data_IF_505862090336
#
_entry.id   IF_505862090336
#
_cell.length_a   1.000
_cell.length_b   1.000
_cell.length_c   1.000
_cell.angle_alpha   90.00
_cell.angle_beta   90.00
_cell.angle_gamma   90.00
#
_symmetry.space_group_name_H-M   'P 1'
#
loop_
_entity.id
_entity.type
_entity.pdbx_description
1 polymer ?
#
# COMPACT_ATOMS: atom_id res chain seq x y z
N UNK A 1 -26.63 15.08 -4.72
CA UNK A 1 -25.75 13.71 -4.87
C UNK A 1 -25.51 13.27 -6.87
N UNK A 2 -25.00 12.98 -7.26
CA UNK A 2 -24.54 13.15 -8.57
C UNK A 2 -24.48 11.53 -9.29
N UNK A 3 -24.63 11.44 -10.00
CA UNK A 3 -24.49 9.77 -10.50
C UNK A 3 -23.52 10.12 -11.71
N UNK A 4 -22.25 9.21 -11.45
CA UNK A 4 -21.07 9.14 -12.16
C UNK A 4 -20.82 7.80 -12.98
N UNK A 5 -20.56 7.76 -14.25
CA UNK A 5 -19.81 6.56 -14.60
C UNK A 5 -18.58 6.78 -14.32
N UNK A 6 -18.37 5.58 -13.84
CA UNK A 6 -16.74 5.24 -13.63
C UNK A 6 -16.01 3.94 -14.20
N UNK A 7 -15.98 3.71 -15.43
CA UNK A 7 -15.43 2.28 -15.60
C UNK A 7 -14.33 1.36 -14.68
N UNK A 8 -14.57 0.11 -14.20
CA UNK A 8 -14.07 -0.11 -13.02
C UNK A 8 -14.33 -2.00 -13.04
N UNK A 9 -13.43 -2.15 -13.08
CA UNK A 9 -13.17 -3.95 -12.34
C UNK A 9 -12.24 -4.67 -10.76
N UNK A 10 -12.74 -5.12 -10.23
CA UNK A 10 -11.94 -6.02 -9.66
C UNK A 10 -11.34 -7.31 -9.74
N UNK A 11 -9.89 -7.33 -10.10
CA UNK A 11 -9.36 -8.60 -10.20
C UNK A 11 -8.89 -9.22 -8.96
N UNK A 12 -9.82 -10.08 -8.60
CA UNK A 12 -9.77 -11.23 -7.79
C UNK A 12 -9.13 -12.58 -7.46
N UNK A 13 -8.57 -12.89 -6.20
CA UNK A 13 -8.11 -14.55 -6.30
C UNK A 13 -8.80 -15.38 -5.61
N UNK A 14 -9.06 -16.67 -5.39
CA UNK A 14 -8.94 -17.71 -4.21
C UNK A 14 -8.42 -17.59 -2.95
N UNK A 15 -7.11 -17.34 -3.85
CA UNK A 15 -5.89 -17.33 -2.19
C UNK A 15 -4.98 -16.10 -2.72
N UNK A 16 -3.74 -16.35 -1.73
CA UNK A 16 -2.89 -15.69 -1.95
C UNK A 16 -2.26 -16.21 -3.48
N UNK A 17 -1.21 -15.51 -3.93
CA UNK A 17 -0.25 -16.60 -5.10
C UNK A 17 -0.49 -17.02 -5.84
N UNK A 18 -2.20 -16.28 -6.54
CA UNK A 18 -2.87 -17.33 -7.59
C UNK A 18 -2.13 -16.53 -8.91
N UNK A 19 -1.63 -15.34 -8.77
CA UNK A 19 -1.14 -14.96 -9.55
C UNK A 19 -1.59 -13.22 -10.33
N UNK A 20 -2.52 -12.66 -9.46
CA UNK A 20 -2.88 -11.48 -9.68
C UNK A 20 -2.25 -10.47 -9.74
N UNK A 21 -1.34 -9.85 -9.18
CA UNK A 21 -0.44 -9.32 -9.52
C UNK A 21 0.42 -9.42 -10.70
N UNK A 22 0.35 -10.23 -11.30
CA UNK A 22 1.13 -10.50 -12.62
C UNK A 22 -0.03 -10.31 -14.06
N UNK A 23 -0.82 -10.54 -13.38
CA UNK A 23 -2.24 -10.69 -14.59
C UNK A 23 -2.65 -8.94 -14.40
N UNK A 24 -2.96 -8.33 -13.30
CA UNK A 24 -3.30 -6.95 -13.38
C UNK A 24 -1.74 -5.92 -13.42
N UNK A 25 -0.45 -6.44 -13.11
CA UNK A 25 0.78 -5.43 -14.27
C UNK A 25 0.57 -5.43 -15.51
N UNK A 26 -0.14 -7.00 -15.87
CA UNK A 26 0.24 -6.85 -17.50
C UNK A 26 -0.64 -6.45 -17.98
N UNK A 27 -2.55 -6.65 -17.12
CA UNK A 27 -3.11 -6.05 -17.96
C UNK A 27 -3.24 -4.28 -18.43
N UNK A 28 -2.34 -3.35 -16.92
CA UNK A 28 -2.68 -2.19 -16.58
C UNK A 28 -1.01 -1.51 -17.57
N UNK A 29 0.18 -2.33 -17.59
CA UNK A 29 1.07 -2.45 -19.02
C UNK A 29 0.26 -2.46 -20.62
N UNK A 30 -0.41 -3.17 -20.40
CA UNK A 30 -1.28 -3.94 -22.12
C UNK A 30 -2.17 -2.16 -22.38
N UNK A 31 -3.05 -2.11 -21.31
CA UNK A 31 -3.82 -0.94 -21.75
C UNK A 31 -3.37 0.44 -22.23
N UNK A 32 -2.22 0.66 -21.06
CA UNK A 32 -1.79 1.86 -21.49
C UNK A 32 -0.29 2.18 -22.64
N UNK A 33 -0.21 0.59 -22.77
CA UNK A 33 0.52 0.82 -24.48
C UNK A 33 -0.26 1.05 -25.41
N UNK A 34 -1.22 0.83 -25.11
CA UNK A 34 -2.71 0.82 -26.14
C UNK A 34 -2.94 2.28 -26.19
N UNK A 35 -2.41 3.32 -25.50
CA UNK A 35 -3.05 4.91 -25.28
C UNK A 35 -4.34 5.64 -24.16
N UNK A 36 -4.66 3.96 -23.69
CA UNK A 36 -5.57 4.28 -22.60
C UNK A 36 -5.39 5.31 -21.20
N UNK A 37 -5.58 5.70 -20.57
CA UNK A 37 -5.64 6.28 -19.40
C UNK A 37 -6.23 5.22 -18.39
N UNK A 38 -5.50 4.94 -17.85
CA UNK A 38 -5.48 3.20 -16.85
C UNK A 38 -5.47 3.67 -15.57
N UNK A 39 -6.43 3.57 -14.50
CA UNK A 39 -6.05 3.97 -13.02
C UNK A 39 -5.68 2.95 -12.31
N UNK A 40 -5.05 2.43 -11.41
CA UNK A 40 -4.62 1.52 -11.12
C UNK A 40 -5.13 1.92 -9.66
N UNK A 41 -5.60 0.54 -8.88
CA UNK A 41 -5.67 0.47 -7.24
C UNK A 41 -5.61 -0.70 -6.76
N UNK A 42 -5.07 -0.83 -5.81
CA UNK A 42 -5.32 -1.98 -3.99
C UNK A 42 -5.11 -1.89 -3.44
N UNK A 43 -6.25 -3.09 -2.98
CA UNK A 43 -6.98 -3.38 -1.95
C UNK A 43 -6.21 -3.54 -0.40
N UNK A 44 -6.28 -3.00 0.41
CA UNK A 44 -5.62 -2.74 1.80
C UNK A 44 -4.78 -2.28 1.61
N UNK A 45 -3.33 -2.11 2.54
CA UNK A 45 -2.52 -1.78 3.06
C UNK A 45 -1.34 -1.85 2.44
N UNK A 46 -0.75 -2.26 1.25
CA UNK A 46 0.08 -2.95 0.09
C UNK A 46 1.13 -1.47 -0.15
N UNK A 47 2.14 -1.81 -0.08
CA UNK A 47 3.21 -0.66 -0.13
C UNK A 47 4.40 -1.29 -1.71
N UNK A 48 4.08 -2.93 -2.15
CA UNK A 48 5.10 -3.29 -3.18
C UNK A 48 3.81 -3.50 -4.26
N UNK A 49 3.02 -4.10 -4.56
CA UNK A 49 2.00 -3.61 -5.51
C UNK A 49 1.63 -2.57 -6.49
N UNK A 50 1.31 -1.94 -5.32
CA UNK A 50 1.18 0.06 -6.15
C UNK A 50 2.33 0.19 -6.47
N UNK A 51 3.68 0.35 -5.95
CA UNK A 51 4.71 -0.04 -7.00
C UNK A 51 5.22 -0.17 -8.78
N UNK A 52 4.51 -1.49 -8.69
CA UNK A 52 4.53 -2.58 -9.78
C UNK A 52 3.67 -1.53 -10.65
N UNK A 53 2.13 -1.35 -10.27
CA UNK A 53 1.16 -0.70 -11.32
C UNK A 53 1.51 0.32 -11.46
N UNK A 54 1.71 1.23 -10.65
CA UNK A 54 2.17 2.78 -10.84
C UNK A 54 3.11 2.67 -12.35
N UNK A 55 4.21 2.11 -12.20
CA UNK A 55 5.11 1.99 -13.20
C UNK A 55 4.27 1.36 -14.53
N UNK A 56 3.94 0.29 -14.40
CA UNK A 56 2.57 0.02 -15.29
C UNK A 56 1.73 0.42 -16.09
N UNK A 57 1.37 1.82 -15.22
CA UNK A 57 -0.33 2.46 -15.91
C UNK A 57 0.49 3.68 -15.91
N UNK A 58 2.03 3.85 -15.66
CA UNK A 58 2.29 5.48 -16.02
C UNK A 58 1.75 6.39 -15.09
N UNK A 59 1.36 6.59 -13.60
CA UNK A 59 1.05 7.12 -12.82
C UNK A 59 0.24 6.42 -11.40
N UNK A 60 0.13 6.79 -10.09
CA UNK A 60 0.01 6.79 -9.07
C UNK A 60 -1.02 5.36 -8.94
N UNK A 61 -0.44 4.13 -8.08
CA UNK A 61 -1.64 3.51 -7.89
C UNK A 61 -2.28 3.58 -6.42
N UNK A 62 -3.16 3.47 -5.95
CA UNK A 62 -3.48 4.08 -4.73
C UNK A 62 -4.29 2.97 -4.10
N UNK A 63 -4.45 2.82 -2.99
CA UNK A 63 -4.86 1.78 -1.66
C UNK A 63 -6.75 2.36 -1.28
N UNK A 64 -7.32 1.67 -1.68
CA UNK A 64 -8.73 1.34 -1.35
C UNK A 64 -8.75 0.60 -0.20
N UNK A 65 -9.21 1.13 1.25
CA UNK A 65 -9.16 0.42 2.16
C UNK A 65 -10.11 0.82 3.40
N UNK A 66 -11.29 0.08 4.12
CA UNK A 66 -12.09 0.61 4.58
C UNK A 66 -12.09 0.19 6.20
N UNK A 67 -11.01 -0.17 6.66
CA UNK A 67 -10.69 0.12 7.65
C UNK A 67 -9.70 1.56 8.45
N UNK A 68 -8.65 1.68 7.41
CA UNK A 68 -7.68 2.61 7.21
C UNK A 68 -8.33 4.72 6.56
N UNK A 69 -9.06 4.49 5.74
CA UNK A 69 -10.05 5.09 5.85
C UNK A 69 -11.23 5.07 5.82
N UNK A 70 -12.23 6.13 6.41
CA UNK A 70 -13.90 5.76 6.57
C UNK A 70 -14.71 5.65 5.84
N UNK A 71 -15.49 4.64 5.88
CA UNK A 71 -15.88 3.74 4.70
C UNK A 71 -16.94 4.78 3.74
N UNK A 72 -17.40 6.11 4.50
CA UNK A 72 -18.49 6.70 3.55
C UNK A 72 -17.45 7.97 2.98
N UNK A 73 -16.04 7.82 2.63
CA UNK A 73 -15.28 8.56 2.03
C UNK A 73 -14.52 7.40 0.44
N UNK A 74 -14.38 6.12 1.04
CA UNK A 74 -14.03 5.03 0.54
C UNK A 74 -14.79 5.50 -1.38
N UNK A 75 -16.33 5.58 -1.32
CA UNK A 75 -16.82 5.57 -3.18
C UNK A 75 -16.49 7.45 -3.35
N UNK A 76 -16.16 8.40 -2.38
CA UNK A 76 -15.92 9.59 -2.84
C UNK A 76 -14.34 9.67 -3.49
N UNK A 77 -13.78 9.29 -2.81
CA UNK A 77 -12.00 8.79 -3.13
C UNK A 77 -11.99 8.34 -4.55
N UNK A 78 -12.65 7.08 -4.73
CA UNK A 78 -12.46 6.34 -5.55
C UNK A 78 -12.68 7.41 -6.94
N UNK A 79 -14.00 7.83 -7.08
CA UNK A 79 -14.58 8.30 -7.92
C UNK A 79 -13.93 9.60 -8.40
N UNK A 80 -12.95 10.52 -7.08
CA UNK A 80 -12.21 11.55 -7.74
C UNK A 80 -10.92 10.74 -8.44
N UNK A 81 -10.50 10.11 -7.56
CA UNK A 81 -8.87 9.34 -8.17
C UNK A 81 -9.23 8.79 -9.53
N UNK A 82 -9.90 8.24 -10.29
CA UNK A 82 -10.77 7.74 -11.26
C UNK A 82 -10.72 8.96 -12.15
N UNK A 83 -10.73 9.79 -11.85
CA UNK A 83 -11.79 10.65 -12.96
C UNK A 83 -10.32 11.40 -13.99
N UNK A 84 -11.17 10.83 -15.02
CA UNK A 84 -10.42 10.76 -16.89
C UNK A 84 -10.03 9.72 -16.95
N UNK A 85 -10.18 8.98 -16.53
CA UNK A 85 -9.32 7.22 -16.52
C UNK A 85 -10.83 6.38 -17.27
N UNK A 86 -9.93 5.98 -18.55
CA UNK A 86 -10.87 4.98 -19.43
C UNK A 86 -11.28 3.94 -18.74
N UNK A 87 -10.21 3.05 -17.84
CA UNK A 87 -10.70 2.39 -16.82
C UNK A 87 -9.93 1.87 -15.68
N UNK A 88 -10.51 1.44 -14.60
CA UNK A 88 -10.36 1.45 -13.26
C UNK A 88 -9.80 -0.18 -13.16
N UNK A 89 -8.41 -0.38 -12.82
CA UNK A 89 -8.20 -1.47 -12.42
C UNK A 89 -8.13 -2.03 -11.31
N UNK A 90 -8.69 -2.46 -10.28
CA UNK A 90 -8.50 -2.41 -8.72
C UNK A 90 -8.69 -4.58 -8.66
N UNK A 91 -6.93 -4.35 -8.56
CA UNK A 91 -6.19 -5.76 -7.59
C UNK A 91 -6.45 -5.65 -6.14
N UNK A 92 -7.28 -7.36 -5.78
CA UNK A 92 -7.84 -7.44 -4.66
C UNK A 92 -6.38 -8.08 -3.89
N UNK A 93 -6.91 -8.02 -2.37
CA UNK A 93 -5.85 -8.75 -1.56
C UNK A 93 -6.10 -9.74 -1.30
N UNK A 94 -5.45 -11.04 -0.99
CA UNK A 94 -5.80 -12.53 -0.54
C UNK A 94 -6.57 -13.01 -1.10
N UNK A 95 -7.42 -13.80 -1.28
CA UNK A 95 -8.31 -14.57 -1.47
C UNK A 95 -9.57 -13.42 -1.56
N UNK A 96 -10.61 -13.62 -2.87
CA UNK A 96 -11.88 -12.13 -2.42
C UNK A 96 -12.19 -12.28 -1.02
N UNK A 97 -12.99 -12.88 -0.24
CA UNK A 97 -13.76 -13.07 0.65
C UNK A 97 -12.66 -13.17 1.95
N UNK A 98 -11.31 -12.88 2.01
CA UNK A 98 -10.12 -12.91 3.38
C UNK A 98 -10.01 -11.17 3.48
N UNK A 99 -10.18 -11.08 4.54
CA UNK A 99 -10.04 -9.55 5.21
C UNK A 99 -9.96 -9.77 6.70
N UNK A 100 -10.02 -7.88 7.25
CA UNK A 100 -10.06 -8.23 8.26
C UNK A 100 -11.18 -8.56 9.61
N UNK A 101 -11.07 -8.49 10.57
CA UNK A 101 -12.02 -8.92 11.22
C UNK A 101 -13.78 -8.77 11.03
N UNK A 102 -14.39 -9.88 10.87
CA UNK A 102 -16.11 -9.57 9.71
C UNK A 102 -15.96 -8.89 8.60
N UNK A 103 -14.40 -9.31 7.78
CA UNK A 103 -14.88 -9.21 6.01
C UNK A 103 -14.00 -7.67 5.87
N UNK A 104 -13.92 -6.73 7.09
CA UNK A 104 -13.75 -5.30 6.82
C UNK A 104 -12.34 -5.15 5.67
N UNK A 105 -12.34 -4.32 4.93
CA UNK A 105 -11.19 -4.38 3.99
C UNK A 105 -10.97 -5.54 3.10
N UNK A 106 -12.05 -6.53 3.19
CA UNK A 106 -12.03 -7.34 2.20
C UNK A 106 -12.32 -7.41 0.93
N UNK A 107 -11.04 -8.03 -0.47
CA UNK A 107 -11.62 -7.68 -1.81
C UNK A 107 -13.34 -7.86 -2.26
N UNK A 108 -14.05 -8.76 -1.47
CA UNK A 108 -15.36 -8.67 -1.54
C UNK A 108 -15.70 -7.40 -0.98
N UNK A 109 -15.45 -6.91 0.32
CA UNK A 109 -16.13 -5.59 0.83
C UNK A 109 -16.15 -4.81 -0.15
N UNK A 110 -14.59 -3.78 -0.68
CA UNK A 110 -14.53 -3.38 -1.85
C UNK A 110 -15.26 -2.99 -2.96
N UNK A 111 -15.23 -4.40 -3.46
CA UNK A 111 -16.27 -4.54 -4.95
C UNK A 111 -17.72 -4.46 -4.57
N UNK A 112 -17.97 -4.81 -3.37
CA UNK A 112 -19.62 -4.02 -3.40
C UNK A 112 -19.69 -2.64 -2.58
N UNK A 113 -18.61 -2.18 -1.94
CA UNK A 113 -19.41 -1.02 -1.23
C UNK A 113 -18.83 0.11 -3.05
N UNK A 114 -18.09 -0.09 -4.04
CA UNK A 114 -17.82 0.08 -5.68
C UNK A 114 -18.63 -0.22 -6.08
N UNK A 115 -19.52 -1.30 -6.10
CA UNK A 115 -20.52 -1.96 -6.98
C UNK A 115 -19.49 -2.41 -8.16
N UNK A 116 -18.63 -3.05 -8.01
CA UNK A 116 -17.24 -3.39 -9.46
C UNK A 116 -17.60 -4.97 -9.60
N UNK A 117 -17.70 -4.75 -10.82
CA UNK A 117 -17.68 -6.06 -10.95
C UNK A 117 -16.39 -7.29 -10.85
N UNK A 118 -16.39 -8.65 -10.33
CA UNK A 118 -15.45 -9.10 -9.75
C UNK A 118 -14.87 -9.94 -11.54
N UNK A 119 -13.59 -9.97 -11.74
CA UNK A 119 -12.99 -11.23 -12.20
C UNK A 119 -12.47 -11.58 -11.06
N UNK A 120 -12.54 -13.36 -11.53
CA UNK A 120 -11.88 -14.08 -10.71
C UNK A 120 -10.78 -14.47 -11.08
N UNK A 121 -9.12 -14.93 -10.59
CA UNK A 121 -8.22 -14.93 -10.76
C UNK A 121 -8.04 -17.04 -10.19
N UNK A 122 -8.26 -18.15 -11.59
CA UNK A 122 -8.24 -19.46 -10.66
C UNK A 122 -7.11 -19.99 -10.99
N UNK A 123 -6.38 -20.36 -9.55
CA UNK A 123 -5.02 -21.65 -9.84
C UNK A 123 -4.97 -22.51 -10.64
N UNK A 124 -5.01 -23.18 -12.09
CA UNK A 124 -5.53 -24.35 -12.79
C UNK A 124 -4.05 -25.17 -12.84
N UNK A 125 -3.71 -24.97 -11.64
CA UNK A 125 -2.05 -25.76 -11.59
C UNK A 125 -2.73 -27.39 -10.69
N UNK A 126 -2.40 -28.34 -11.65
CA UNK A 126 -2.87 -29.60 -11.31
C UNK A 126 -4.02 -30.08 -11.07
N UNK A 127 -4.90 -29.43 -11.43
CA UNK A 127 -6.36 -29.17 -11.63
C UNK A 127 -7.35 -29.75 -12.78
N UNK A 128 -8.36 -30.87 -13.07
CA UNK A 128 -9.19 -30.45 -14.08
C UNK A 128 -10.99 -29.76 -13.89
N UNK A 129 -11.90 -30.87 -13.78
CA UNK A 129 -12.72 -30.42 -13.97
C UNK A 129 -13.56 -29.56 -12.39
N UNK A 130 -12.99 -30.20 -11.71
CA UNK A 130 -12.95 -30.18 -10.59
C UNK A 130 -12.70 -28.56 -9.91
N UNK A 131 -12.01 -27.45 -10.74
CA UNK A 131 -11.90 -26.02 -10.65
C UNK A 131 -13.43 -25.84 -11.29
N UNK A 132 -14.30 -25.92 -11.74
CA UNK A 132 -15.69 -25.34 -11.63
C UNK A 132 -16.50 -25.48 -10.13
N UNK A 133 -16.63 -26.67 -9.49
CA UNK A 133 -16.57 -26.50 -8.55
C UNK A 133 -16.20 -25.07 -7.42
N UNK A 134 -14.64 -25.13 -7.17
CA UNK A 134 -14.52 -23.60 -7.24
C UNK A 134 -15.03 -22.62 -7.53
N UNK A 135 -15.12 -22.24 -8.78
CA UNK A 135 -15.74 -20.74 -9.71
C UNK A 135 -17.49 -21.26 -9.00
N UNK A 136 -17.77 -22.22 -8.79
CA UNK A 136 -19.44 -22.21 -7.87
C UNK A 136 -19.16 -22.22 -6.67
N UNK A 137 -18.52 -22.24 -6.05
CA UNK A 137 -18.23 -22.07 -4.60
C UNK A 137 -18.09 -20.33 -4.17
N UNK A 138 -17.50 -19.67 -4.82
CA UNK A 138 -17.06 -18.37 -5.11
C UNK A 138 -18.30 -17.30 -5.65
N UNK A 139 -19.08 -18.07 -6.17
CA UNK A 139 -19.99 -17.32 -6.87
C UNK A 139 -21.55 -17.18 -6.23
N UNK A 140 -21.22 -18.29 -5.06
CA UNK A 140 -22.63 -18.63 -4.69
C UNK A 140 -22.55 -18.36 -3.11
N UNK A 141 -21.22 -18.15 -2.69
CA UNK A 141 -21.20 -17.80 -1.29
C UNK A 141 -22.04 -16.60 -1.19
N UNK A 142 -21.27 -14.79 -1.50
CA UNK A 142 -21.95 -14.32 -1.59
C UNK A 142 -22.26 -13.48 -2.68
N UNK A 143 -23.56 -13.63 -2.58
CA UNK A 143 -24.72 -12.73 -3.75
C UNK A 143 -24.68 -11.36 -4.24
N UNK A 144 -23.97 -10.80 -3.36
CA UNK A 144 -24.02 -9.53 -3.47
C UNK A 144 -22.63 -9.42 -3.53
N UNK A 145 -22.29 -10.07 -4.08
CA UNK A 145 -20.56 -10.25 -5.28
C UNK A 145 -20.92 -10.36 -6.48
N UNK A 146 -20.79 -9.54 -7.32
CA UNK A 146 -20.83 -9.71 -8.79
C UNK A 146 -19.67 -10.46 -9.79
N UNK A 147 -19.46 -11.70 -9.38
CA UNK A 147 -18.66 -12.00 -10.32
C UNK A 147 -18.82 -12.60 -11.96
N UNK A 148 -18.44 -11.40 -12.94
CA UNK A 148 -18.38 -11.34 -14.20
C UNK A 148 -17.64 -12.11 -14.59
N UNK A 149 -16.96 -12.84 -14.58
CA UNK A 149 -15.88 -14.37 -14.87
C UNK A 149 -14.56 -14.22 -14.56
N UNK A 150 -13.89 -15.48 -15.39
CA UNK A 150 -12.84 -15.99 -14.56
C UNK A 150 -11.41 -15.73 -15.47
N UNK A 151 -10.35 -15.21 -14.60
CA UNK A 151 -9.13 -15.59 -15.43
C UNK A 151 -8.40 -17.21 -14.89
N UNK A 152 -8.18 -18.03 -15.95
CA UNK A 152 -7.91 -19.08 -15.99
C UNK A 152 -6.35 -19.17 -15.74
N UNK A 153 -5.30 -19.37 -14.88
CA UNK A 153 -4.29 -19.33 -14.68
C UNK A 153 -3.04 -20.42 -14.19
N UNK A 154 -1.49 -20.48 -14.86
CA UNK A 154 -1.17 -21.79 -15.10
C UNK A 154 -1.56 -22.82 -15.45
N UNK A 155 -2.06 -22.65 -16.53
CA UNK A 155 -2.36 -23.65 -17.33
C UNK A 155 -1.25 -24.48 -17.81
N UNK A 156 -1.69 -26.09 -18.26
CA UNK A 156 -0.27 -26.68 -18.62
C UNK A 156 -0.36 -26.98 -20.27
N UNK A 157 -0.99 -27.17 -20.60
CA UNK A 157 -1.08 -27.58 -22.01
C UNK A 157 -2.83 -27.06 -22.91
N UNK A 158 -2.75 -27.36 -24.18
CA UNK A 158 -4.10 -26.52 -25.01
C UNK A 158 -4.98 -27.45 -24.95
N UNK A 159 -4.86 -28.65 -24.45
CA UNK A 159 -6.04 -29.65 -24.03
C UNK A 159 -6.35 -29.10 -22.87
N UNK A 160 -5.29 -29.24 -22.22
CA UNK A 160 -6.06 -28.42 -20.32
C UNK A 160 -6.54 -27.75 -20.18
N UNK A 161 -6.30 -26.45 -21.05
CA UNK A 161 -6.99 -25.23 -21.34
C UNK A 161 -8.47 -25.78 -21.69
N UNK A 162 -8.66 -26.62 -22.91
CA UNK A 162 -10.10 -26.74 -24.01
C UNK A 162 -10.58 -27.27 -22.58
N UNK A 163 -10.16 -28.70 -22.06
CA UNK A 163 -11.36 -29.20 -20.71
C UNK A 163 -11.71 -28.33 -19.44
N UNK A 164 -10.88 -27.26 -19.27
CA UNK A 164 -11.18 -26.24 -18.22
C UNK A 164 -11.95 -25.40 -19.00
N UNK A 165 -11.61 -24.75 -20.04
CA UNK A 165 -12.98 -24.23 -20.85
C UNK A 165 -14.17 -24.65 -20.96
N UNK A 166 -14.38 -25.66 -20.88
CA UNK A 166 -15.15 -26.86 -21.20
C UNK A 166 -15.98 -27.03 -20.10
N UNK A 167 -15.88 -27.40 -19.00
CA UNK A 167 -16.67 -27.29 -17.60
C UNK A 167 -16.80 -25.67 -17.22
N UNK A 168 -16.04 -24.62 -17.23
CA UNK A 168 -16.58 -22.83 -16.97
C UNK A 168 -17.96 -23.08 -18.12
N UNK A 169 -17.95 -22.91 -19.42
CA UNK A 169 -18.94 -23.06 -19.93
C UNK A 169 -19.98 -23.82 -19.67
N UNK A 170 -20.05 -25.04 -19.13
CA UNK A 170 -21.23 -25.86 -18.63
C UNK A 170 -21.82 -25.13 -17.18
N UNK A 171 -21.49 -24.06 -16.10
CA UNK A 171 -21.70 -23.60 -15.29
C UNK A 171 -21.89 -22.01 -15.79
N UNK A 172 -21.81 -21.76 -16.99
CA UNK A 172 -22.18 -20.34 -17.40
C UNK A 172 -20.87 -19.28 -16.42
N UNK A 173 -20.24 -19.58 -16.90
CA UNK A 173 -18.95 -18.69 -16.22
C UNK A 173 -17.94 -17.89 -17.12
N UNK A 174 -18.18 -17.31 -17.80
CA UNK A 174 -17.16 -16.70 -18.94
C UNK A 174 -15.65 -16.81 -18.43
N UNK A 175 -14.72 -16.93 -19.34
CA UNK A 175 -13.77 -16.70 -19.62
C UNK A 175 -12.78 -15.68 -20.14
N UNK A 176 -12.66 -14.93 -19.58
CA UNK A 176 -12.13 -13.54 -20.10
C UNK A 176 -10.50 -13.82 -20.73
N UNK A 177 -9.52 -14.79 -19.92
CA UNK A 177 -8.53 -15.06 -19.99
C UNK A 177 -7.88 -16.25 -19.67
N UNK A 178 -6.85 -16.91 -20.22
CA UNK A 178 -6.12 -17.91 -20.05
C UNK A 178 -4.48 -17.95 -20.36
N UNK A 179 -3.95 -17.60 -18.98
CA UNK A 179 -2.39 -17.94 -19.13
C UNK A 179 -1.75 -19.24 -19.03
N UNK A 180 -1.18 -19.58 -19.66
CA UNK A 180 -0.06 -20.68 -19.79
C UNK A 180 0.69 -20.75 -18.51
N UNK A 181 1.70 -21.73 -18.30
CA UNK A 181 2.85 -21.78 -17.28
C UNK A 181 3.80 -20.63 -18.30
N UNK A 182 4.55 -19.43 -17.58
CA UNK A 182 5.60 -19.16 -18.08
C UNK A 182 6.40 -18.66 -16.68
N UNK A 183 7.97 -19.33 -16.55
CA UNK A 183 8.66 -18.65 -15.70
C UNK A 183 9.48 -17.86 -16.03
N UNK A 184 8.87 -16.72 -17.40
CA UNK A 184 9.58 -15.24 -17.37
C UNK A 184 8.55 -14.51 -16.38
N UNK A 185 7.50 -15.16 -16.53
CA UNK A 185 6.40 -14.63 -15.79
C UNK A 185 6.23 -14.48 -14.07
N UNK A 186 7.58 -15.07 -13.92
CA UNK A 186 7.30 -14.94 -12.21
C UNK A 186 8.48 -13.93 -11.64
N UNK A 187 7.68 -13.13 -10.78
CA UNK A 187 8.63 -12.00 -9.68
C UNK A 187 9.19 -12.69 -9.32
N UNK A 188 10.50 -12.38 -9.03
CA UNK A 188 11.73 -13.22 -8.10
C UNK A 188 10.70 -13.22 -6.92
N UNK A 189 11.68 -14.08 -5.93
CA UNK A 189 11.24 -14.47 -5.08
C UNK A 189 12.10 -13.52 -3.71
N UNK A 190 11.71 -12.78 -2.87
CA UNK A 190 12.47 -11.64 -2.15
C UNK A 190 13.09 -11.48 -0.56
N UNK A 191 13.45 -10.79 0.00
CA UNK A 191 14.03 -10.72 0.93
C UNK A 191 12.70 -11.06 1.45
N UNK A 192 12.31 -11.55 2.93
CA UNK A 192 10.53 -11.36 3.76
C UNK A 192 9.97 -11.51 2.87
N UNK A 193 9.62 -12.34 1.31
CA UNK A 193 8.44 -12.02 0.49
C UNK A 193 8.67 -10.58 -0.36
N UNK A 194 9.47 -9.60 0.12
CA UNK A 194 9.07 -8.50 -0.15
C UNK A 194 10.66 -7.70 -1.00
N UNK A 195 10.72 -7.19 -2.33
CA UNK A 195 11.65 -6.67 -2.66
C UNK A 195 11.60 -4.84 -3.23
N UNK A 196 12.58 -4.57 -2.68
CA UNK A 196 12.34 -3.01 -3.59
C UNK A 196 12.80 -3.07 -5.35
N UNK A 197 11.69 -2.76 -6.27
CA UNK A 197 11.37 -2.53 -7.40
C UNK A 197 12.90 -1.72 -7.86
N UNK A 198 14.08 -2.79 -8.55
CA UNK A 198 15.34 -1.99 -8.94
C UNK A 198 14.57 -1.49 -10.80
N UNK A 199 15.41 -0.38 -11.21
CA UNK A 199 14.56 0.12 -12.40
C UNK A 199 14.18 -0.60 -13.55
N UNK A 200 15.60 -1.08 -14.05
CA UNK A 200 16.04 -1.77 -15.40
C UNK A 200 15.29 -3.20 -15.26
N UNK A 201 15.69 -4.27 -14.23
CA UNK A 201 14.84 -5.62 -14.76
C UNK A 201 13.73 -5.36 -14.67
N UNK A 202 13.00 -4.48 -14.06
CA UNK A 202 11.61 -4.42 -13.50
C UNK A 202 10.96 -4.09 -14.83
N UNK A 203 11.02 -2.70 -15.69
CA UNK A 203 10.78 -2.72 -16.73
C UNK A 203 10.64 -3.89 -17.89
N UNK A 204 11.59 -4.48 -18.34
CA UNK A 204 11.54 -5.14 -18.68
C UNK A 204 10.39 -6.89 -18.44
N UNK A 205 10.37 -7.23 -17.23
CA UNK A 205 9.28 -7.79 -16.67
C UNK A 205 7.71 -7.52 -17.29
N UNK A 206 7.84 -5.76 -16.78
CA UNK A 206 6.34 -5.18 -16.76
C UNK A 206 5.97 -5.55 -18.24
N UNK A 207 6.69 -5.00 -19.69
CA UNK A 207 6.61 -5.16 -20.92
C UNK A 207 6.00 -6.82 -21.14
N UNK A 208 6.71 -7.39 -20.60
CA UNK A 208 6.53 -8.97 -20.97
C UNK A 208 5.43 -9.11 -20.10
N UNK A 209 5.07 -8.79 -19.25
CA UNK A 209 3.61 -8.99 -18.37
C UNK A 209 2.67 -8.68 -18.96
N UNK A 210 2.59 -7.23 -20.05
CA UNK A 210 1.75 -6.74 -21.06
C UNK A 210 1.38 -7.47 -22.05
N UNK A 211 2.67 -8.03 -22.54
CA UNK A 211 2.37 -8.84 -23.92
C UNK A 211 1.68 -9.87 -23.49
N UNK A 212 1.87 -10.89 -22.95
CA UNK A 212 1.18 -11.89 -22.25
C UNK A 212 -0.40 -11.43 -21.86
N UNK A 213 -0.40 -10.66 -21.24
CA UNK A 213 -1.89 -9.99 -21.30
C UNK A 213 -2.61 -10.12 -22.56
N UNK A 214 -2.01 -9.36 -23.32
CA UNK A 214 -2.58 -9.16 -24.68
C UNK A 214 -2.83 -9.91 -25.57
N UNK A 215 -1.92 -11.28 -25.22
CA UNK A 215 -2.03 -12.78 -26.12
C UNK A 215 -3.37 -13.52 -25.27
N UNK A 216 -3.01 -13.98 -24.00
CA UNK A 216 -3.65 -14.37 -23.31
C UNK A 216 -5.21 -14.20 -22.60
N UNK A 217 -5.63 -12.83 -22.87
CA UNK A 217 -6.68 -11.61 -21.79
C UNK A 217 -7.56 -11.41 -23.60
N UNK A 218 -8.97 -11.57 -23.73
CA UNK A 218 -9.78 -11.05 -23.92
C UNK A 218 -9.94 -9.66 -23.57
N UNK A 219 -8.89 -8.58 -23.83
CA UNK A 219 -8.80 -7.37 -23.47
C UNK A 219 -10.43 -6.57 -23.56
N UNK A 220 -10.87 -6.81 -24.98
CA UNK A 220 -12.12 -6.13 -24.99
C UNK A 220 -13.60 -6.54 -24.49
N UNK A 221 -13.20 -7.66 -23.97
CA UNK A 221 -14.67 -8.13 -22.89
C UNK A 221 -14.10 -8.01 -21.22
N UNK A 222 -13.14 -7.50 -21.08
CA UNK A 222 -12.51 -6.97 -19.97
C UNK A 222 -13.35 -5.54 -20.30
N UNK A 223 -12.73 -4.97 -20.94
CA UNK A 223 -13.30 -3.18 -21.29
C UNK A 223 -15.02 -3.57 -21.05
N UNK A 224 -15.35 -4.48 -21.80
CA UNK A 224 -17.22 -3.92 -21.66
C UNK A 224 -17.29 -4.65 -19.84
N UNK A 225 -16.58 -5.60 -19.54
CA UNK A 225 -17.20 -5.96 -17.94
C UNK A 225 -17.02 -4.72 -17.42
N UNK A 226 -15.32 -3.84 -17.30
CA UNK A 226 -15.80 -2.56 -16.71
C UNK A 226 -16.52 -1.49 -17.28
N UNK A 227 -16.94 -1.77 -18.39
CA UNK A 227 -18.18 -0.19 -18.63
C UNK A 227 -19.50 -0.60 -18.14
N UNK A 228 -20.29 -1.85 -17.95
CA UNK A 228 -21.16 -2.66 -17.45
C UNK A 228 -21.05 -1.82 -15.71
N UNK A 229 -20.19 -1.87 -15.35
CA UNK A 229 -20.05 -1.01 -13.52
C UNK A 229 -21.05 0.13 -13.28
N UNK A 230 -21.92 -0.69 -12.46
CA UNK A 230 -23.22 0.77 -12.32
C UNK A 230 -22.83 1.90 -12.13
N UNK A 231 -23.33 2.88 -12.26
CA UNK A 231 -23.28 3.81 -11.96
C UNK A 231 -22.84 4.53 -10.05
N UNK A 232 -22.27 5.42 -9.48
CA UNK A 232 -21.87 5.48 -8.25
C UNK A 232 -22.18 6.81 -8.37
N UNK A 233 -22.97 7.06 -6.91
CA UNK A 233 -23.66 7.96 -6.35
C UNK A 233 -22.65 8.88 -5.64
N UNK A 234 -22.70 10.09 -5.81
CA UNK A 234 -21.55 10.86 -4.98
C UNK A 234 -21.91 12.03 -4.75
N UNK A 235 -21.26 12.43 -3.62
CA UNK A 235 -21.84 13.88 -3.03
C UNK A 235 -20.74 15.35 -3.93
N UNK A 236 -20.74 15.85 -4.50
CA UNK A 236 -20.23 17.13 -4.83
C UNK A 236 -19.52 17.83 -4.06
N UNK A 237 -17.77 16.97 -3.86
CA UNK A 237 -17.14 18.09 -2.92
C UNK A 237 -16.07 18.58 -4.14
N UNK A 238 -16.20 19.97 -3.67
CA UNK A 238 -14.90 21.07 -4.21
C UNK A 238 -13.69 21.03 -3.30
N UNK A 239 -12.64 20.38 -3.75
CA UNK A 239 -11.87 19.97 -2.44
C UNK A 239 -11.10 21.02 -3.04
N UNK A 240 -10.84 22.39 -2.54
CA UNK A 240 -10.25 23.50 -2.24
C UNK A 240 -8.79 23.30 -1.92
N UNK A 241 -7.54 22.77 -2.44
CA UNK A 241 -6.36 23.35 -2.20
C UNK A 241 -5.87 24.41 -1.48
N UNK A 242 -5.54 24.31 0.14
CA UNK A 242 -5.02 25.16 1.10
C UNK A 242 -3.38 25.98 -0.13
N UNK A 243 -3.61 26.93 0.45
CA UNK A 243 -2.30 27.93 -0.17
C UNK A 243 -1.28 26.96 0.54
N UNK A 244 -0.18 26.81 -0.11
CA UNK A 244 1.16 26.43 0.74
C UNK A 244 1.56 27.20 1.84
N UNK A 245 1.39 26.85 2.97
CA UNK A 245 2.24 26.93 4.07
C UNK A 245 3.47 26.51 4.66
N UNK A 246 3.56 25.11 4.69
CA UNK A 246 4.79 24.48 5.24
C UNK A 246 5.59 23.85 4.30
N UNK A 247 6.60 23.70 4.50
CA UNK A 247 7.73 22.19 3.47
C UNK A 247 7.81 21.74 4.46
N UNK A 248 7.99 20.14 3.48
CA UNK A 248 8.15 18.77 4.48
C UNK A 248 8.72 18.03 3.64
N UNK A 249 10.21 17.63 4.47
CA UNK A 249 10.84 16.87 3.68
C UNK A 249 10.44 15.55 3.53
N UNK A 250 10.41 14.69 2.49
CA UNK A 250 10.01 13.08 2.61
C UNK A 250 11.46 12.24 2.42
N UNK A 251 11.75 11.62 3.47
CA UNK A 251 12.69 10.23 3.00
C UNK A 251 11.90 9.84 1.88
N UNK A 252 12.95 9.65 0.40
CA UNK A 252 12.25 8.74 -0.50
C UNK A 252 13.63 8.05 -1.31
N UNK A 253 14.26 7.12 -1.08
CA UNK A 253 15.13 6.04 -1.74
C UNK A 253 14.58 4.87 -1.64
N UNK A 254 15.54 4.12 -2.05
CA UNK A 254 15.58 2.59 -1.80
C UNK A 254 15.20 2.16 0.08
N UNK A 255 15.61 2.39 0.79
CA UNK A 255 15.56 2.21 1.93
C UNK A 255 14.21 2.82 2.43
N UNK A 256 13.96 4.04 1.77
CA UNK A 256 12.86 4.41 2.16
C UNK A 256 11.52 4.54 1.20
N UNK A 257 11.03 3.49 0.74
CA UNK A 257 9.76 3.97 -0.27
C UNK A 257 8.31 3.21 0.07
N UNK A 258 7.96 3.48 1.36
CA UNK A 258 6.70 2.64 2.10
C UNK A 258 5.58 3.90 2.07
N UNK A 259 5.35 4.94 1.21
CA UNK A 259 4.36 5.75 1.14
C UNK A 259 2.72 5.79 0.58
N UNK A 260 2.09 5.71 1.11
CA UNK A 260 0.47 5.76 0.48
C UNK A 260 0.52 7.46 -0.09
N UNK A 261 0.24 7.59 -1.48
CA UNK A 261 0.36 8.58 -2.56
C UNK A 261 -1.41 9.59 -1.47
N UNK A 262 -2.16 8.52 -1.74
CA UNK A 262 -3.32 9.78 -0.77
C UNK A 262 -3.05 10.11 0.22
N UNK A 263 -1.98 9.53 1.08
CA UNK A 263 -1.79 10.49 2.50
C UNK A 263 -0.72 11.48 2.21
N UNK A 264 0.25 11.12 1.32
CA UNK A 264 0.81 12.59 1.28
C UNK A 264 0.09 13.86 0.37
N UNK A 265 -0.71 13.25 -0.46
CA UNK A 265 -1.94 14.13 -1.30
C UNK A 265 -2.72 15.07 -0.16
N UNK A 266 -2.92 14.38 1.00
CA UNK A 266 -3.94 14.93 1.82
C UNK A 266 -2.84 15.90 2.71
N UNK A 267 -1.74 16.12 2.87
CA UNK A 267 -0.76 17.03 3.21
C UNK A 267 -0.68 18.08 2.43
N UNK A 268 -0.59 17.69 1.10
CA UNK A 268 -0.64 18.70 0.33
C UNK A 268 -1.93 20.11 0.23
N UNK A 269 -2.65 18.41 0.50
CA UNK A 269 -4.50 19.38 0.59
C UNK A 269 -4.40 20.46 1.51
N UNK A 270 -3.71 20.26 2.48
CA UNK A 270 -3.90 20.66 3.68
C UNK A 270 -2.32 22.06 3.67
N UNK A 271 -2.38 22.23 2.76
CA UNK A 271 -1.10 23.69 2.65
C UNK A 271 0.37 23.08 2.48
N UNK A 272 0.94 21.58 2.40
CA UNK A 272 2.15 21.14 2.85
C UNK A 272 2.92 21.26 1.29
N UNK A 273 4.17 21.46 0.88
CA UNK A 273 4.85 21.59 -0.13
C UNK A 273 5.60 20.17 0.41
N UNK A 274 5.64 18.93 0.13
CA UNK A 274 6.68 17.87 -0.14
C UNK A 274 7.69 18.00 -1.14
N UNK A 275 9.33 18.23 -0.11
CA UNK A 275 10.46 18.31 -0.77
C UNK A 275 10.86 16.46 -0.74
N UNK A 276 11.44 16.14 -1.60
CA UNK A 276 12.14 14.82 -1.41
C UNK A 276 13.78 15.38 -1.26
N UNK A 277 14.04 14.00 -0.24
CA UNK A 277 15.01 13.85 -0.26
C UNK A 277 15.98 12.65 -0.02
N UNK A 278 17.10 11.81 0.01
CA UNK A 278 17.46 10.50 -0.14
C UNK A 278 18.63 10.82 0.99
N UNK A 279 18.21 9.66 1.85
CA UNK A 279 19.05 9.34 3.40
C UNK A 279 20.44 8.36 2.53
N UNK A 280 20.11 7.59 1.82
CA UNK A 280 21.41 7.10 0.77
C UNK A 280 22.44 8.42 0.27
N UNK A 281 22.34 9.22 -0.32
CA UNK A 281 23.10 9.97 -0.91
C UNK A 281 23.17 11.05 -0.75
N UNK A 282 21.94 11.88 -0.21
CA UNK A 282 22.56 13.56 -0.08
C UNK A 282 23.00 13.51 1.33
N UNK A 283 23.73 14.39 1.49
CA UNK A 283 24.50 14.84 3.05
C UNK A 283 23.96 15.65 3.71
N UNK A 284 22.90 16.09 3.37
CA UNK A 284 22.03 16.83 4.63
C UNK A 284 20.53 16.68 4.04
N UNK A 285 19.56 17.12 4.98
CA UNK A 285 18.47 17.35 4.91
C UNK A 285 18.00 18.99 4.04
N UNK A 286 16.65 19.14 2.98
CA UNK A 286 16.80 20.03 2.08
C UNK A 286 16.25 21.26 3.42
N UNK A 287 16.07 22.41 2.80
CA UNK A 287 15.09 23.81 4.29
C UNK A 287 14.02 22.80 3.95
N UNK A 288 13.53 22.93 4.93
CA UNK A 288 11.92 22.38 5.45
C UNK A 288 11.70 22.55 6.79
N UNK A 289 10.19 22.49 7.09
CA UNK A 289 9.43 23.06 8.64
C UNK A 289 9.39 21.58 9.02
N UNK A 290 9.58 20.32 8.18
CA UNK A 290 9.65 19.53 9.57
C UNK A 290 9.59 17.92 8.17
N UNK A 291 10.15 16.90 8.86
CA UNK A 291 10.24 15.52 8.60
C UNK A 291 9.67 14.16 8.49
N UNK A 292 9.30 13.96 7.63
CA UNK A 292 8.43 12.51 7.16
C UNK A 292 9.40 11.09 6.94
N UNK A 293 9.67 10.36 7.48
CA UNK A 293 10.53 9.12 7.29
C UNK A 293 9.59 7.65 7.20
N UNK A 294 9.35 7.40 6.38
CA UNK A 294 8.25 6.38 6.27
C UNK A 294 9.19 4.84 6.24
N UNK A 295 7.98 3.77 6.07
CA UNK A 295 8.53 2.62 6.33
C UNK A 295 9.73 2.31 4.86
N UNK A 296 10.07 1.12 4.66
CA UNK A 296 11.17 0.81 3.67
C UNK A 296 11.66 -0.42 4.21
N UNK A 297 13.38 -0.56 3.62
CA UNK A 297 13.99 -1.66 4.28
C UNK A 297 15.40 -1.21 4.45
N UNK A 298 15.59 -0.14 5.41
CA UNK A 298 16.83 0.10 5.69
C UNK A 298 17.75 -0.91 5.91
N UNK A 299 17.51 -2.30 6.67
CA UNK A 299 18.15 -3.46 7.14
C UNK A 299 18.82 -4.20 5.39
N UNK A 300 18.72 -3.44 4.41
CA UNK A 300 19.10 -3.60 3.45
C UNK A 300 20.24 -2.67 3.01
N UNK A 301 20.11 -1.67 3.64
CA UNK A 301 21.62 -0.68 3.28
C UNK A 301 21.99 0.09 4.32
N UNK A 302 22.24 -1.21 5.34
CA UNK A 302 22.90 -0.68 6.67
C UNK A 302 24.32 0.15 6.74
N UNK A 303 25.08 -0.36 5.63
CA UNK A 303 26.29 -0.14 5.09
C UNK A 303 26.13 1.80 4.96
N UNK A 304 25.48 1.49 4.13
CA UNK A 304 25.56 3.12 3.05
C UNK A 304 24.96 4.13 4.22
N UNK A 305 23.73 3.92 5.08
CA UNK A 305 22.96 4.73 6.05
C UNK A 305 24.39 5.03 7.35
N UNK A 306 24.87 3.84 7.42
CA UNK A 306 25.88 4.10 8.79
C UNK A 306 26.97 4.90 8.13
N UNK A 307 27.33 4.90 6.97
CA UNK A 307 28.31 5.80 6.21
C UNK A 307 28.02 7.36 6.02
N UNK A 308 27.01 7.65 6.13
CA UNK A 308 26.12 8.85 5.74
C UNK A 308 26.34 9.63 6.87
N UNK A 309 27.09 10.40 7.62
CA UNK A 309 27.13 10.57 9.11
C UNK A 309 26.86 11.69 8.69
N UNK A 310 27.39 12.53 7.62
CA UNK A 310 26.92 14.18 7.27
C UNK A 310 25.43 14.57 7.37
N UNK A 311 24.43 13.64 6.68
CA UNK A 311 23.16 13.06 6.56
C UNK A 311 22.55 12.96 8.14
N UNK A 312 23.39 12.51 8.91
CA UNK A 312 23.02 11.44 10.49
C UNK A 312 23.05 12.96 11.02
N UNK A 313 24.05 13.80 11.02
CA UNK A 313 24.15 14.97 11.48
C UNK A 313 23.21 16.03 11.37
N UNK A 314 22.92 16.50 10.32
CA UNK A 314 22.09 16.96 9.48
C UNK A 314 20.54 16.86 10.34
N UNK A 315 20.65 15.48 10.45
CA UNK A 315 19.10 15.16 11.12
C UNK A 315 19.50 15.45 12.71
N UNK A 316 20.27 15.14 13.32
CA UNK A 316 20.33 15.24 14.83
C UNK A 316 20.16 16.56 15.03
N UNK A 317 20.78 17.54 14.43
CA UNK A 317 20.67 19.01 14.64
C UNK A 317 19.48 20.06 14.12
N UNK A 318 18.35 19.19 12.96
CA UNK A 318 17.46 19.61 12.68
C UNK A 318 16.50 19.32 14.32
N UNK A 319 16.53 18.11 14.71
CA UNK A 319 15.91 17.61 15.73
C UNK A 319 15.91 18.18 17.23
N UNK A 320 17.81 18.67 17.66
CA UNK A 320 17.95 19.77 18.24
C UNK A 320 17.18 21.02 18.46
N UNK A 321 17.02 21.47 17.12
CA UNK A 321 16.55 22.82 17.28
C UNK A 321 15.10 22.65 16.84
N UNK A 322 14.11 21.71 17.18
CA UNK A 322 13.04 21.77 17.41
C UNK A 322 12.09 21.44 16.48
N UNK A 323 13.15 21.16 14.86
CA UNK A 323 12.23 20.68 13.83
C UNK A 323 11.22 19.07 14.22
N UNK A 324 9.84 19.17 13.96
CA UNK A 324 9.24 18.08 13.98
C UNK A 324 9.60 17.01 13.17
N UNK A 325 9.59 15.99 13.52
CA UNK A 325 10.06 14.33 12.62
C UNK A 325 8.86 13.39 12.96
N UNK A 326 8.73 13.06 11.81
CA UNK A 326 7.69 11.72 11.81
C UNK A 326 7.99 10.42 11.10
N UNK A 327 8.15 9.64 12.03
CA UNK A 327 8.80 8.38 11.10
C UNK A 327 7.70 7.25 11.62
N UNK A 328 7.72 5.92 10.36
CA UNK A 328 7.52 4.89 10.65
C UNK A 328 8.05 3.51 10.44
N UNK A 329 7.84 2.45 10.73
CA UNK A 329 8.15 1.13 10.73
C UNK A 329 10.01 1.50 10.42
N UNK A 330 10.53 1.45 8.82
CA UNK A 330 11.68 1.32 8.92
C UNK A 330 12.48 3.01 8.66
N UNK A 331 11.53 3.96 8.69
CA UNK A 331 11.77 5.52 9.79
C UNK A 331 12.40 5.23 10.98
N UNK A 332 11.28 4.54 11.85
CA UNK A 332 11.59 4.47 13.29
C UNK A 332 12.84 3.59 13.63
N UNK A 333 13.22 2.73 12.85
CA UNK A 333 14.34 1.65 12.73
C UNK A 333 15.94 2.79 12.67
N UNK A 334 15.72 3.87 11.77
CA UNK A 334 16.88 4.55 11.32
C UNK A 334 17.32 5.64 12.32
N UNK A 335 15.90 5.77 12.79
CA UNK A 335 15.96 7.12 14.07
C UNK A 335 16.43 6.35 15.63
N UNK A 336 16.53 5.39 15.43
CA UNK A 336 16.87 4.22 16.77
C UNK A 336 18.58 4.77 16.51
N UNK A 337 19.07 4.32 18.03
CA UNK A 337 20.44 3.91 18.11
C UNK A 337 21.45 3.78 17.43
N UNK A 338 20.66 2.04 17.34
CA UNK A 338 21.20 0.86 16.54
C UNK A 338 20.08 0.02 15.73
N UNK A 339 20.67 -0.80 14.37
CA UNK A 339 19.77 -1.71 14.20
C UNK A 339 20.82 -2.78 14.12
N UNK A 340 20.49 -4.40 14.83
CA UNK A 340 21.19 -4.96 14.77
C UNK A 340 19.99 -6.42 13.33
N UNK A 341 21.49 -6.06 12.51
CA UNK A 341 21.63 -6.86 11.35
C UNK A 341 20.79 -8.47 11.57
N UNK A 342 20.53 -9.10 9.95
CA UNK A 342 20.21 -10.48 10.27
C UNK A 342 21.06 -10.64 10.12
N UNK A 343 23.00 -10.70 9.88
CA UNK A 343 24.61 -10.92 10.58
C UNK A 343 24.82 -11.40 11.78
N UNK A 344 23.47 -10.50 12.55
CA UNK A 344 23.85 -10.36 13.98
C UNK A 344 24.42 -8.86 14.13
N UNK A 345 25.44 -9.13 13.86
CA UNK A 345 25.64 -7.15 13.56
C UNK A 345 25.17 -5.85 13.80
N UNK A 346 25.27 -5.14 14.61
CA UNK A 346 25.14 -3.81 15.04
C UNK A 346 25.58 -3.06 14.53
N UNK A 347 24.58 -1.47 13.84
CA UNK A 347 25.22 -0.48 13.08
C UNK A 347 24.44 0.22 13.38
N UNK A 348 24.94 1.51 13.88
CA UNK A 348 24.82 2.68 14.73
C UNK A 348 24.25 3.88 13.66
N UNK A 349 22.49 4.48 13.97
CA UNK A 349 22.08 5.04 13.03
C UNK A 349 21.75 6.24 13.52
N UNK A 350 20.86 7.35 14.18
CA UNK A 350 20.89 8.39 14.08
C UNK A 350 20.78 8.88 15.56
N UNK A 351 19.89 7.85 16.39
CA UNK A 351 20.13 8.00 17.88
C UNK A 351 19.53 9.02 18.52
N UNK A 352 18.25 9.28 17.85
CA UNK A 352 17.07 9.81 18.47
C UNK A 352 16.36 8.93 18.90
N UNK A 353 15.86 8.38 18.88
CA UNK A 353 15.32 7.35 19.73
C UNK A 353 15.97 6.39 20.92
N UNK A 354 15.94 6.25 21.90
CA UNK A 354 16.89 5.39 23.04
C UNK A 354 16.49 4.15 22.66
N UNK A 355 16.63 2.96 21.24
CA UNK A 355 17.02 1.83 21.47
C UNK A 355 18.07 1.23 20.28
N UNK A 356 17.75 -0.14 20.36
CA UNK A 356 17.83 -0.96 19.21
C UNK A 356 17.00 -1.92 18.44
N UNK A 357 16.49 -1.62 17.48
CA UNK A 357 15.53 -2.24 16.56
C UNK A 357 16.53 -3.90 16.08
N UNK A 358 16.16 -4.65 16.12
CA UNK A 358 16.90 -6.17 16.06
C UNK A 358 15.56 -6.94 15.03
N UNK A 359 16.39 -7.20 13.93
CA UNK A 359 16.00 -7.86 12.70
C UNK A 359 15.36 -9.22 12.92
N UNK A 360 14.62 -9.80 12.60
CA UNK A 360 14.13 -11.00 13.23
C UNK A 360 13.39 -11.49 11.83
N UNK A 361 14.16 -12.98 11.78
CA UNK A 361 13.77 -14.23 10.76
C UNK A 361 12.59 -14.32 10.41
N UNK A 362 11.64 -14.19 11.31
CA UNK A 362 9.79 -14.61 11.62
C UNK A 362 9.21 -12.98 11.64
N UNK A 363 7.83 -12.84 10.81
CA UNK A 363 7.15 -11.52 11.27
C UNK A 363 6.59 -12.01 12.60
N UNK A 364 7.26 -10.28 13.38
CA UNK A 364 6.75 -10.33 14.36
C UNK A 364 5.32 -9.60 14.50
N UNK A 365 4.79 -8.38 13.89
CA UNK A 365 3.26 -7.92 14.04
C UNK A 365 3.04 -7.84 12.43
N UNK A 366 1.26 -8.27 12.16
CA UNK A 366 0.29 -8.17 11.21
C UNK A 366 -0.55 -7.78 11.18
N UNK A 367 -1.21 -6.79 10.86
CA UNK A 367 -2.32 -6.53 11.23
C UNK A 367 -2.95 -4.96 11.23
N UNK A 368 -4.76 -4.94 11.07
CA UNK A 368 -4.84 -3.92 11.55
C UNK A 368 -4.95 -3.70 12.94
N UNK A 369 -4.75 -2.48 13.37
CA UNK A 369 -4.85 -1.61 15.02
C UNK A 369 -5.45 -0.36 14.61
N UNK A 370 -5.84 0.04 16.35
CA UNK A 370 -6.28 0.83 16.69
C UNK A 370 -5.20 1.58 17.83
N UNK A 371 -4.77 2.53 17.52
CA UNK A 371 -3.22 3.08 18.13
C UNK A 371 -4.11 4.27 18.85
N UNK A 372 -4.27 4.05 20.81
CA UNK A 372 -4.27 5.58 21.37
C UNK A 372 -3.37 5.62 21.87
N UNK A 373 -3.24 7.24 21.53
CA UNK A 373 -1.90 7.88 22.21
C UNK A 373 -2.25 7.98 23.55
N UNK A 374 -0.83 7.76 23.98
CA UNK A 374 -0.64 7.56 25.92
C UNK A 374 0.26 9.02 25.91
N UNK A 375 0.34 10.12 24.93
CA UNK A 375 0.93 11.03 25.26
C UNK A 375 0.65 12.43 24.07
N UNK A 376 0.70 13.09 24.01
CA UNK A 376 1.28 14.42 22.93
C UNK A 376 1.95 14.25 22.13
N UNK A 377 2.38 14.34 20.99
CA UNK A 377 2.94 14.23 20.03
C UNK A 377 2.75 14.90 18.69
N UNK A 378 3.78 15.08 18.15
CA UNK A 378 3.68 15.90 16.52
C UNK A 378 2.22 15.57 15.39
N UNK A 379 1.46 14.74 15.60
CA UNK A 379 0.50 14.30 14.78
C UNK A 379 -0.82 14.02 15.97
N UNK A 380 -1.03 13.34 17.37
CA UNK A 380 -1.87 13.31 18.63
C UNK A 380 -1.67 14.30 19.73
N UNK A 381 -2.57 14.43 20.21
CA UNK A 381 -3.05 14.71 21.67
C UNK A 381 -2.95 13.84 22.48
N UNK A 382 -2.82 13.40 23.94
CA UNK A 382 -3.16 12.57 24.48
C UNK A 382 -4.46 11.99 24.60
N UNK A 383 -5.12 10.72 24.98
CA UNK A 383 -5.98 9.95 24.05
C UNK A 383 -7.03 9.80 23.11
N UNK A 384 -6.07 11.01 21.96
CA UNK A 384 -6.16 10.42 20.28
C UNK A 384 -6.44 9.12 19.98
N UNK A 385 -7.46 8.77 19.07
CA UNK A 385 -7.67 7.22 18.31
C UNK A 385 -6.94 7.49 16.92
N UNK A 386 -6.10 7.25 16.45
CA UNK A 386 -5.71 6.56 15.19
C UNK A 386 -5.67 5.29 14.61
N UNK A 387 -6.36 5.10 13.59
CA UNK A 387 -6.53 3.71 12.78
C UNK A 387 -4.99 3.75 11.67
N UNK A 388 -4.67 2.23 11.44
CA UNK A 388 -3.70 2.37 11.13
C UNK A 388 -3.40 0.62 11.21
N UNK A 389 -2.23 0.10 10.52
CA UNK A 389 -1.29 -0.50 10.35
C UNK A 389 -0.25 -1.15 11.20
N UNK A 390 -0.28 -2.44 11.49
CA UNK A 390 1.37 -2.70 11.63
C UNK A 390 1.75 -3.80 10.83
N UNK A 391 3.35 -4.21 10.45
CA UNK A 391 3.66 -5.09 9.35
C UNK A 391 5.18 -4.73 9.67
N UNK A 392 5.81 -5.87 10.61
CA UNK A 392 7.74 -5.59 11.01
C UNK A 392 7.80 -7.01 10.97
N UNK A 393 9.27 -7.14 10.71
CA UNK A 393 10.25 -8.30 11.28
C UNK A 393 11.17 -8.15 12.34
N UNK A 394 11.33 -6.59 12.68
CA UNK A 394 12.16 -6.22 13.32
C UNK A 394 11.57 -6.22 15.08
N UNK A 395 11.95 -5.90 15.88
CA UNK A 395 11.28 -5.28 17.45
C UNK A 395 12.45 -4.44 18.28
N UNK A 396 11.64 -3.67 18.92
CA UNK A 396 12.38 -2.79 19.70
C UNK A 396 13.15 -2.94 20.62
N UNK A 397 14.12 -3.29 21.12
CA UNK A 397 14.74 -3.28 22.43
C UNK A 397 14.73 -1.77 23.28
N UNK A 398 14.93 -1.45 24.49
CA UNK A 398 14.87 -0.27 24.67
C UNK A 398 14.75 -0.01 26.35
N UNK A 399 14.97 0.94 27.28
CA UNK A 399 15.13 1.10 28.62
C UNK A 399 13.75 0.66 29.33
N UNK A 400 13.58 0.90 30.91
CA UNK A 400 12.23 0.85 30.81
C UNK A 400 11.73 2.11 31.02
N UNK A 401 12.22 3.53 31.10
CA UNK A 401 11.66 4.35 31.28
C UNK A 401 11.51 4.97 29.68
N UNK A 402 11.22 4.01 28.76
CA UNK A 402 10.72 4.62 27.64
C UNK A 402 9.42 5.42 27.52
N UNK A 403 9.38 6.41 26.56
CA UNK A 403 8.78 7.69 26.40
C UNK A 403 7.43 6.42 24.98
N UNK A 404 6.80 5.71 25.78
CA UNK A 404 6.16 4.99 24.64
C UNK A 404 5.28 5.75 24.04
N UNK A 405 4.93 5.73 23.15
CA UNK A 405 3.60 6.59 22.10
C UNK A 405 2.42 6.17 22.18
N UNK A 406 1.80 5.00 22.01
CA UNK A 406 0.30 4.67 21.48
C UNK A 406 0.38 3.41 22.86
N UNK A 407 -0.65 2.60 22.97
CA UNK A 407 -1.38 1.36 23.08
C UNK A 407 -1.89 1.44 21.59
N UNK A 408 -1.61 0.18 21.01
CA UNK A 408 -2.13 -0.45 19.69
C UNK A 408 -2.81 -1.41 20.20
N UNK A 409 -4.30 -1.48 19.80
CA UNK A 409 -5.17 -2.79 19.72
C UNK A 409 -5.55 -3.21 18.70
N UNK A 410 -5.15 -4.81 18.19
CA UNK A 410 -5.66 -5.34 16.91
C UNK A 410 -7.31 -5.53 16.79
N UNK A 411 -7.42 -5.63 15.80
CA UNK A 411 -8.92 -6.14 15.52
C UNK A 411 -9.36 -7.42 15.76
N UNK A 412 -8.08 -8.51 15.84
CA UNK A 412 -8.29 -9.39 16.00
C UNK A 412 -8.27 -10.24 17.67
N UNK A 413 -6.73 -9.27 17.96
CA UNK A 413 -6.32 -9.14 19.45
C UNK A 413 -6.93 -9.10 20.55
N UNK A 414 -7.02 -9.71 21.76
CA UNK A 414 -7.97 -9.45 23.04
C UNK A 414 -7.20 -8.47 23.76
N UNK A 415 -6.31 -8.21 24.00
CA UNK A 415 -4.81 -7.56 24.74
C UNK A 415 -4.43 -6.64 23.41
N UNK A 416 -4.26 -5.30 23.83
CA UNK A 416 -3.31 -4.39 23.10
C UNK A 416 -1.66 -4.78 23.65
N UNK A 417 -0.88 -4.03 22.99
CA UNK A 417 0.34 -3.48 23.39
C UNK A 417 0.93 -2.16 23.16
N UNK A 418 1.90 -2.20 23.73
CA UNK A 418 2.47 -0.55 23.85
C UNK A 418 3.74 -0.51 22.98
N UNK A 419 3.55 0.76 22.42
CA UNK A 419 4.22 0.74 21.03
C UNK A 419 4.97 2.05 20.63
N UNK A 420 5.87 2.61 20.28
CA UNK A 420 6.27 3.60 19.54
C UNK A 420 7.24 4.73 20.48
N UNK A 421 8.22 5.40 19.90
CA UNK A 421 8.55 6.70 20.67
C UNK A 421 7.74 7.85 20.63
N UNK A 422 7.66 8.43 21.63
CA UNK A 422 7.19 10.38 21.45
C UNK A 422 7.71 10.91 22.68
N UNK A 423 8.76 12.20 21.96
CA UNK A 423 8.98 12.70 22.97
C UNK A 423 9.31 14.33 22.44
N UNK A 424 9.01 15.15 22.88
CA UNK A 424 9.79 16.60 22.27
C UNK A 424 8.80 16.56 20.74
N UNK A 425 9.57 16.68 20.03
CA UNK A 425 9.20 17.37 18.43
C UNK A 425 9.57 15.50 17.59
N UNK A 426 9.37 14.74 18.12
CA UNK A 426 10.31 13.28 17.76
C UNK A 426 9.10 12.15 17.53
N UNK A 427 8.20 11.74 16.60
CA UNK A 427 7.12 10.72 16.86
C UNK A 427 7.84 9.50 15.83
N UNK A 428 8.04 8.10 16.61
CA UNK A 428 8.46 7.19 15.80
C UNK A 428 7.66 6.06 16.20
N UNK A 429 7.29 5.03 15.00
CA UNK A 429 6.56 4.22 15.42
C UNK A 429 6.09 2.98 14.25
N UNK A 430 6.36 2.01 14.78
CA UNK A 430 5.83 0.56 13.68
C UNK A 430 4.19 0.50 13.09
N UNK A 431 3.51 1.88 13.61
CA UNK A 431 2.21 2.12 13.15
C UNK A 431 2.65 2.58 11.91
N UNK A 432 1.75 2.29 10.80
CA UNK A 432 1.32 2.69 9.73
C UNK A 432 0.18 3.55 9.57
N UNK A 433 0.45 4.44 9.36
CA UNK A 433 -0.84 5.04 9.18
C UNK A 433 -0.91 6.02 7.76
N UNK A 434 -2.74 6.39 7.29
CA UNK A 434 -2.78 7.03 6.32
C UNK A 434 -3.22 8.46 6.60
N UNK A 435 -2.54 9.66 6.57
CA UNK A 435 -3.27 10.91 6.93
C UNK A 435 -4.71 11.45 6.27
N UNK A 436 -4.76 10.81 4.96
CA UNK A 436 -6.66 10.68 4.29
C UNK A 436 -7.41 10.00 5.40
N UNK A 437 -7.01 8.89 5.81
CA UNK A 437 -7.88 8.10 6.55
C UNK A 437 -7.95 9.30 8.07
N UNK A 438 -6.80 9.65 8.43
CA UNK A 438 -6.39 10.54 10.03
C UNK A 438 -7.11 11.59 10.40
N UNK A 439 -7.30 12.46 9.28
CA UNK A 439 -7.40 13.92 8.76
C UNK A 439 -6.81 14.54 10.14
N UNK A 440 -7.27 14.66 11.42
CA UNK A 440 -7.31 15.36 12.37
C UNK A 440 -5.11 15.23 12.56
N UNK A 441 -5.02 14.04 12.68
CA UNK A 441 -3.46 13.85 12.36
C UNK A 441 -2.70 14.69 12.00
N UNK A 442 -3.45 14.39 10.38
CA UNK A 442 -2.70 15.74 9.19
C UNK A 442 -3.21 16.98 9.19
N UNK A 443 -3.66 17.61 10.14
CA UNK A 443 -3.94 18.85 10.68
C UNK A 443 -2.97 18.89 11.83
N UNK A 444 -2.68 18.54 12.65
CA UNK A 444 -1.82 18.36 13.40
C UNK A 444 -0.44 18.38 13.37
N UNK A 445 -0.22 17.48 12.39
CA UNK A 445 1.01 17.74 11.94
C UNK A 445 1.45 18.69 11.13
N UNK A 446 0.68 19.48 10.56
CA UNK A 446 0.93 20.79 9.69
C UNK A 446 1.21 21.83 10.19
N UNK A 447 -0.23 21.99 11.86
CA UNK A 447 0.26 22.51 12.76
C UNK A 447 1.55 22.81 13.71
N UNK A 448 2.28 21.69 13.77
CA UNK A 448 3.61 21.57 14.33
C UNK A 448 4.49 22.22 13.70
N UNK A 449 4.18 21.78 11.60
CA UNK A 449 5.20 22.14 11.20
C UNK A 449 5.52 24.00 10.80
N UNK A 450 4.13 24.61 10.89
CA UNK A 450 3.68 25.99 10.84
C UNK A 450 4.46 26.89 12.34
N UNK A 451 4.34 25.53 13.56
CA UNK A 451 4.76 26.43 14.62
C UNK A 451 6.34 26.64 14.55
N UNK A 452 7.05 25.21 13.84
CA UNK A 452 8.69 25.90 13.92
C UNK A 452 9.05 26.18 12.60
N UNK A 453 8.37 26.37 11.90
CA UNK A 453 8.75 27.53 10.84
C UNK A 453 8.87 29.26 11.23
N UNK A 454 7.55 29.16 12.48
CA UNK A 454 7.18 30.93 13.12
C UNK A 454 8.37 30.87 14.05
N UNK A 455 9.06 29.99 14.83
CA UNK A 455 9.90 29.92 16.13
C UNK A 455 11.29 29.94 15.17
N UNK A 456 12.18 29.62 13.85
CA UNK A 456 13.11 30.02 13.23
C UNK A 456 12.90 31.46 12.66
N UNK A 457 11.90 32.27 12.61
CA UNK A 457 11.67 33.47 12.03
C UNK A 457 12.31 34.42 13.48
#
# INVERSE_FOLDING_TARGET
>A
MESIARPRIVIAGTNSGVGKTTIVTGLLAYFHSKGYAVQPFKVGPDYIDPGFHGKAAGRNSYNLDTWMTPPDRLVPTFASLSKGADISIIEGVMGLYDGGANGISSTADIAKKLKAPVVLVLDCKSVGYSIAATALGFREYDPDVHIAGVILNRLGTDRHEAMVREVMEKIHMPVLGAFHRDDALQTPERHLGLTPVTEIETQALIEHMGEAAGKWVDTEAVLDVARQAPLLEVEKSETKLKVKKVRIGVARDEAFSFYYPASLEALERQGAELVDFSPLRDSSIPDVDGLIFGGGFPEMFLHELVGNTAMKASIREAAACGMPIYAECGGLMYLCEKIQGFDGDSYEMIGLVPGVCEMQKKLQRVGYVTGKALRKSVIADQGDLLKGHEFHFSTLSCGEDFPWAYTLQGTRQKAGHIEGYAKGNVLASYLHLSFDGNPTAAEKWIASCEAFKKSRK
#
